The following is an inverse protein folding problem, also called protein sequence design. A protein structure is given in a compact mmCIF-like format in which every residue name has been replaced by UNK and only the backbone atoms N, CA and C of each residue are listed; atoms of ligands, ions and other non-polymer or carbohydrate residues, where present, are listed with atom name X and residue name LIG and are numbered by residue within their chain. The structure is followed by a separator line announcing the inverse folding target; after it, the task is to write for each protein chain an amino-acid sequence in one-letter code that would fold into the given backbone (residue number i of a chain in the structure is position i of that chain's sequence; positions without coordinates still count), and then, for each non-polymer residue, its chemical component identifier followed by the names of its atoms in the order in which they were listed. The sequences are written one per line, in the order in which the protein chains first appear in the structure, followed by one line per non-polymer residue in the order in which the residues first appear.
data_IF_757326654981
#
_entry.id   IF_757326654981
#
_cell.length_a   1.000
_cell.length_b   1.000
_cell.length_c   1.000
_cell.angle_alpha   90.00
_cell.angle_beta   90.00
_cell.angle_gamma   90.00
#
_symmetry.space_group_name_H-M   'P 1'
#
loop_
_entity.id
_entity.type
_entity.pdbx_description
1 polymer ?
#
# COMPACT_ATOMS: atom_id res chain seq x y z
N UNK A 1 -41.98 -10.74 -23.84
CA UNK A 1 -41.72 -9.47 -23.14
C UNK A 1 -40.82 -9.78 -21.42
N UNK A 2 -39.80 -9.61 -22.03
CA UNK A 2 -38.35 -10.20 -21.57
C UNK A 2 -38.15 -8.92 -20.65
N UNK A 3 -38.32 -9.22 -19.31
CA UNK A 3 -37.33 -8.21 -18.11
C UNK A 3 -35.92 -8.55 -18.78
N UNK A 4 -35.35 -7.31 -18.98
CA UNK A 4 -33.94 -6.74 -19.08
C UNK A 4 -34.21 -6.23 -17.51
N UNK A 5 -33.23 -6.93 -16.50
CA UNK A 5 -32.79 -6.51 -15.31
C UNK A 5 -31.95 -5.82 -15.61
N UNK A 6 -31.00 -4.43 -15.28
CA UNK A 6 -29.95 -4.48 -15.27
C UNK A 6 -28.76 -4.56 -14.51
N UNK A 7 -27.88 -5.50 -14.73
CA UNK A 7 -27.07 -5.64 -14.42
C UNK A 7 -26.17 -4.18 -14.09
N UNK A 8 -25.99 -3.54 -13.26
CA UNK A 8 -25.58 -2.59 -12.35
C UNK A 8 -23.83 -3.22 -12.22
N UNK A 9 -22.84 -2.84 -13.63
CA UNK A 9 -21.39 -2.83 -13.19
C UNK A 9 -21.28 -1.87 -12.03
N UNK A 10 -21.04 -1.57 -10.85
CA UNK A 10 -21.10 -0.99 -10.08
C UNK A 10 -19.71 -0.11 -10.60
N UNK A 11 -20.05 1.11 -11.16
CA UNK A 11 -18.46 1.83 -12.13
C UNK A 11 -18.29 2.24 -10.95
N UNK A 12 -16.46 2.66 -10.77
CA UNK A 12 -15.97 3.37 -9.62
C UNK A 12 -16.37 5.06 -10.18
N UNK A 13 -16.43 5.59 -8.80
CA UNK A 13 -17.44 7.13 -8.99
C UNK A 13 -16.27 7.68 -10.13
N UNK A 14 -17.00 8.59 -10.79
CA UNK A 14 -15.88 9.33 -11.25
C UNK A 14 -15.37 10.35 -10.40
N UNK A 15 -14.04 10.96 -11.18
CA UNK A 15 -13.33 12.21 -10.23
C UNK A 15 -14.16 13.37 -10.06
N UNK A 16 -15.20 13.57 -10.91
CA UNK A 16 -16.04 14.68 -10.39
C UNK A 16 -17.36 14.73 -9.72
N UNK A 17 -17.81 13.15 -9.58
CA UNK A 17 -18.61 12.75 -8.46
C UNK A 17 -18.20 13.02 -7.05
N UNK A 18 -16.81 12.59 -6.84
CA UNK A 18 -16.63 12.45 -5.93
C UNK A 18 -15.96 13.89 -5.47
N UNK A 19 -15.55 14.27 -6.30
CA UNK A 19 -15.33 16.03 -5.78
C UNK A 19 -16.59 16.45 -5.28
N UNK A 20 -17.42 16.31 -5.98
CA UNK A 20 -18.98 16.84 -5.33
C UNK A 20 -19.33 16.77 -4.07
N UNK A 21 -18.79 14.93 -3.69
CA UNK A 21 -19.11 14.68 -2.69
C UNK A 21 -17.42 15.04 -1.43
N UNK A 22 -17.08 15.55 -2.09
CA UNK A 22 -15.52 16.00 -1.16
C UNK A 22 -15.85 17.76 -0.78
N UNK A 23 -16.69 17.96 -1.34
CA UNK A 23 -17.46 19.70 -0.56
C UNK A 23 -17.79 19.80 0.48
N UNK A 24 -18.63 18.25 0.76
CA UNK A 24 -19.24 18.07 2.49
C UNK A 24 -18.38 17.30 3.17
N UNK A 25 -16.91 16.93 2.92
CA UNK A 25 -16.47 15.90 3.31
C UNK A 25 -15.14 15.74 3.29
N UNK A 26 -14.56 16.78 4.04
CA UNK A 26 -12.87 16.65 3.92
C UNK A 26 -11.90 15.51 4.02
N UNK A 27 -12.63 14.55 4.24
CA UNK A 27 -11.77 13.50 4.41
C UNK A 27 -11.51 12.77 3.13
N UNK A 28 -12.75 13.27 2.49
CA UNK A 28 -12.85 12.63 0.82
C UNK A 28 -12.42 13.33 -0.32
N UNK A 29 -12.36 14.49 -0.08
CA UNK A 29 -11.14 15.40 -0.52
C UNK A 29 -9.34 15.15 -0.40
N UNK A 30 -9.28 14.39 0.96
CA UNK A 30 -7.63 14.04 1.15
C UNK A 30 -7.39 13.05 0.09
N UNK A 31 -8.31 11.65 0.49
CA UNK A 31 -8.63 10.86 -0.65
C UNK A 31 -8.64 10.98 -1.80
N UNK A 32 -9.19 12.10 -2.90
CA UNK A 32 -9.56 12.34 -3.92
C UNK A 32 -7.77 12.49 -4.07
N UNK A 33 -7.32 13.62 -3.33
CA UNK A 33 -6.22 14.16 -3.62
C UNK A 33 -4.90 13.27 -3.84
N UNK A 34 -4.85 12.40 -2.92
CA UNK A 34 -4.11 11.36 -2.56
C UNK A 34 -4.48 10.51 -3.82
N UNK A 35 -5.13 10.06 -4.99
CA UNK A 35 -5.65 9.03 -5.59
C UNK A 35 -4.92 9.61 -7.03
N UNK A 36 -4.61 11.37 -6.75
CA UNK A 36 -4.34 12.38 -8.07
C UNK A 36 -2.86 11.62 -8.07
N UNK A 37 -2.16 11.46 -7.38
CA UNK A 37 -0.59 10.97 -7.26
C UNK A 37 -0.60 9.28 -7.71
N UNK A 38 -1.31 8.51 -7.70
CA UNK A 38 -0.92 7.46 -7.87
C UNK A 38 -0.56 6.79 -9.19
N UNK A 39 -1.09 7.45 -10.50
CA UNK A 39 -0.85 7.12 -11.87
C UNK A 39 0.27 7.68 -11.69
N UNK A 40 1.67 8.32 -11.51
CA UNK A 40 3.03 9.03 -11.61
C UNK A 40 3.76 8.37 -10.68
N UNK A 41 3.42 7.02 -9.97
CA UNK A 41 4.62 6.15 -9.22
C UNK A 41 4.73 5.14 -10.09
N UNK A 42 6.80 5.13 -10.05
CA UNK A 42 7.50 4.39 -10.43
C UNK A 42 7.09 3.02 -9.79
N UNK A 43 6.28 2.55 -9.52
CA UNK A 43 6.03 1.13 -8.55
C UNK A 43 7.15 0.12 -9.29
N UNK A 44 7.75 -0.61 -8.26
CA UNK A 44 9.13 -1.51 -8.17
C UNK A 44 10.13 -1.37 -9.21
N UNK A 45 10.73 0.38 -9.56
CA UNK A 45 11.26 0.57 -10.42
C UNK A 45 12.49 0.37 -10.05
N UNK A 46 12.86 0.63 -8.31
CA UNK A 46 14.42 0.54 -7.59
C UNK A 46 14.47 -1.05 -7.58
N UNK A 47 13.85 -2.59 -7.69
CA UNK A 47 14.00 -3.42 -7.05
C UNK A 47 15.67 -4.12 -7.38
N UNK A 48 16.20 -4.37 -6.45
CA UNK A 48 17.45 -5.03 -6.57
C UNK A 48 18.68 -3.90 -6.42
N UNK A 49 18.36 -2.60 -6.53
CA UNK A 49 19.60 -1.87 -6.65
C UNK A 49 19.72 -1.50 -5.05
N UNK A 50 20.98 -0.76 -5.09
CA UNK A 50 21.07 -0.44 -3.71
C UNK A 50 20.82 0.33 -2.48
N UNK A 51 19.73 0.12 -1.15
CA UNK A 51 19.45 1.35 -1.09
C UNK A 51 20.12 2.35 -0.86
N UNK A 52 19.65 3.59 -1.08
CA UNK A 52 19.92 5.08 -1.17
C UNK A 52 19.67 5.41 0.54
N UNK A 53 20.29 6.67 1.21
CA UNK A 53 19.91 7.07 2.22
C UNK A 53 18.73 7.56 3.15
N UNK A 54 18.05 7.70 1.71
CA UNK A 54 16.63 8.51 2.01
C UNK A 54 15.61 7.31 2.51
N UNK A 55 15.79 5.87 1.17
CA UNK A 55 15.11 4.51 1.65
C UNK A 55 15.23 4.00 2.73
N UNK A 56 16.56 3.88 2.98
CA UNK A 56 17.03 3.62 4.63
C UNK A 56 16.53 4.25 5.51
N UNK A 57 16.33 5.93 5.48
CA UNK A 57 16.04 6.39 6.78
C UNK A 57 14.42 6.08 6.74
N UNK A 58 13.63 6.21 5.51
CA UNK A 58 11.99 5.84 5.52
C UNK A 58 11.94 4.23 6.25
N UNK A 59 12.84 3.17 5.92
CA UNK A 59 12.68 1.92 6.52
C UNK A 59 12.92 2.26 7.99
N UNK A 60 13.58 2.92 8.58
CA UNK A 60 14.07 2.49 9.68
C UNK A 60 13.04 3.80 10.40
N UNK A 61 12.89 4.69 9.58
CA UNK A 61 11.88 5.45 10.48
C UNK A 61 10.30 4.69 10.46
N UNK A 62 9.92 4.19 9.79
CA UNK A 62 8.78 2.46 9.56
C UNK A 62 9.19 1.83 11.10
N UNK A 63 10.49 0.92 11.11
CA UNK A 63 10.39 0.33 12.21
C UNK A 63 10.73 1.03 13.62
N UNK A 64 11.16 2.37 13.49
CA UNK A 64 10.56 2.87 14.79
C UNK A 64 9.21 3.22 15.15
N UNK A 65 8.43 3.33 14.26
CA UNK A 65 7.09 3.53 14.56
C UNK A 65 6.20 2.02 14.88
N UNK A 66 6.73 1.06 14.68
CA UNK A 66 5.97 0.01 14.25
C UNK A 66 6.62 -0.65 16.25
N UNK A 67 8.15 -0.08 16.38
CA UNK A 67 8.43 -0.61 17.98
C UNK A 67 9.68 -1.22 17.78
N UNK A 68 10.54 -1.12 16.71
CA UNK A 68 11.62 -2.43 16.00
C UNK A 68 12.58 -1.12 15.82
N UNK A 69 13.19 -0.43 16.60
CA UNK A 69 14.26 0.30 16.01
C UNK A 69 15.62 -0.66 16.25
N UNK A 70 16.02 -1.54 16.47
CA UNK A 70 16.85 -2.69 16.67
C UNK A 70 16.94 -3.25 15.10
N UNK A 71 16.15 -3.33 14.45
CA UNK A 71 15.95 -4.48 13.62
C UNK A 71 16.47 -3.67 12.37
N UNK A 72 17.47 -4.69 11.58
CA UNK A 72 18.89 -4.45 10.33
C UNK A 72 17.82 -4.32 9.34
N UNK A 73 18.18 -3.39 8.76
CA UNK A 73 18.01 -3.63 7.12
C UNK A 73 18.30 -4.82 6.04
N UNK A 74 17.71 -5.75 5.60
CA UNK A 74 18.04 -6.41 4.77
C UNK A 74 17.75 -6.02 3.54
N UNK A 75 18.45 -6.01 2.43
CA UNK A 75 18.27 -5.62 1.14
C UNK A 75 18.22 -6.99 0.63
N UNK A 76 17.09 -7.46 -0.10
CA UNK A 76 17.33 -7.87 -1.42
C UNK A 76 17.78 -7.93 -2.51
N UNK A 77 17.78 -8.83 -3.14
CA UNK A 77 18.57 -8.50 -4.83
C UNK A 77 18.09 -8.82 -6.39
N UNK A 78 16.70 -10.33 -5.93
CA UNK A 78 16.19 -10.75 -6.60
C UNK A 78 15.24 -11.37 -6.70
N UNK A 79 14.30 -12.04 -7.00
CA UNK A 79 12.71 -12.40 -6.82
C UNK A 79 12.86 -13.66 -5.95
N UNK A 80 13.72 -14.46 -6.26
CA UNK A 80 13.95 -15.50 -5.46
C UNK A 80 14.01 -14.91 -4.05
N UNK A 81 14.95 -14.36 -3.29
CA UNK A 81 15.05 -14.03 -2.02
C UNK A 81 13.89 -13.71 -1.45
N UNK A 82 13.21 -12.85 -2.50
CA UNK A 82 11.94 -12.13 -2.38
C UNK A 82 11.00 -12.94 -1.88
N UNK A 83 10.89 -14.40 -2.56
CA UNK A 83 9.82 -15.55 -2.40
C UNK A 83 10.17 -15.67 -1.01
N UNK A 84 11.26 -16.51 -0.90
CA UNK A 84 11.45 -16.99 0.42
C UNK A 84 11.81 -16.00 1.38
N UNK A 85 12.02 -14.78 1.27
CA UNK A 85 11.42 -13.71 2.18
C UNK A 85 9.90 -13.58 2.89
N UNK A 86 8.69 -13.73 1.72
CA UNK A 86 7.55 -13.61 1.80
C UNK A 86 6.76 -14.64 1.77
N UNK A 87 7.03 -15.75 1.40
CA UNK A 87 6.78 -17.29 2.62
C UNK A 87 7.19 -17.72 3.52
N UNK A 88 8.65 -17.39 4.41
CA UNK A 88 9.48 -17.27 5.54
C UNK A 88 8.35 -16.24 6.27
N UNK A 89 7.44 -14.93 6.18
CA UNK A 89 6.98 -14.19 6.68
C UNK A 89 6.68 -14.82 7.86
N UNK A 90 6.48 -14.85 8.70
CA UNK A 90 5.81 -15.55 10.67
C UNK A 90 4.38 -14.85 10.30
N UNK A 91 3.63 -15.04 9.72
CA UNK A 91 1.96 -14.71 9.79
C UNK A 91 1.25 -14.31 11.36
N UNK A 92 2.07 -14.34 12.10
CA UNK A 92 1.99 -14.32 13.69
C UNK A 92 3.04 -13.39 14.61
N UNK A 93 3.98 -13.06 13.53
CA UNK A 93 5.34 -11.98 13.80
C UNK A 93 4.72 -10.54 14.37
N UNK A 94 5.53 -10.39 15.70
CA UNK A 94 5.31 -8.77 16.41
C UNK A 94 4.74 -8.00 15.41
N UNK A 95 5.66 -7.50 14.28
CA UNK A 95 5.67 -6.68 13.75
C UNK A 95 4.24 -6.64 12.96
N UNK A 96 3.68 -7.76 12.57
CA UNK A 96 2.49 -7.70 12.08
C UNK A 96 1.41 -7.42 12.81
N UNK A 97 0.68 -7.77 14.02
CA UNK A 97 0.74 -7.12 15.40
C UNK A 97 0.74 -5.99 16.01
N UNK A 98 1.77 -5.22 15.80
CA UNK A 98 1.91 -3.92 15.58
C UNK A 98 1.52 -3.12 14.40
N UNK A 99 1.40 -3.27 13.43
CA UNK A 99 0.58 -3.13 12.00
C UNK A 99 -0.79 -3.24 12.28
N UNK A 100 -1.75 -4.03 12.58
CA UNK A 100 -3.07 -4.33 12.71
C UNK A 100 -3.63 -3.70 14.44
N UNK A 101 -2.53 -3.44 15.45
CA UNK A 101 -2.95 -2.17 16.33
C UNK A 101 -3.30 -1.37 15.93
N UNK A 102 -2.28 -0.57 15.06
CA UNK A 102 -2.33 1.03 14.19
C UNK A 102 -3.20 0.81 13.46
N UNK A 103 -4.08 -0.63 12.64
CA UNK A 103 -4.90 -0.22 11.64
C UNK A 103 -6.06 -0.16 12.93
N UNK A 104 -6.30 -0.96 13.89
CA UNK A 104 -7.92 -0.91 14.53
C UNK A 104 -8.09 0.78 15.31
N UNK A 105 -6.21 1.36 15.43
CA UNK A 105 -6.68 2.50 16.44
C UNK A 105 -6.91 3.57 15.25
N UNK A 106 -6.61 3.61 14.14
CA UNK A 106 -6.87 4.44 12.38
C UNK A 106 -8.27 4.16 12.41
N UNK A 107 -8.55 3.18 12.40
CA UNK A 107 -9.95 2.66 11.52
C UNK A 107 -11.31 3.25 12.75
N UNK A 108 -10.56 3.23 14.28
CA UNK A 108 -11.58 3.76 14.79
C UNK A 108 -11.60 5.36 14.51
N UNK A 109 -10.63 5.90 14.45
CA UNK A 109 -10.35 7.23 14.77
C UNK A 109 -11.04 7.96 13.38
N UNK A 110 -10.85 7.05 12.06
CA UNK A 110 -11.72 7.47 10.89
C UNK A 110 -13.20 7.99 11.09
N UNK A 111 -13.54 6.28 11.64
CA UNK A 111 -15.16 6.50 11.77
C UNK A 111 -15.39 7.39 12.83
N UNK A 112 -14.88 8.48 13.32
CA UNK A 112 -15.02 9.51 14.14
C UNK A 112 -15.35 10.73 13.28
N UNK A 113 -14.99 10.81 11.66
CA UNK A 113 -14.97 11.63 11.29
C UNK A 113 -15.39 11.04 9.81
N UNK A 114 -15.83 10.01 9.23
CA UNK A 114 -16.17 9.35 8.15
C UNK A 114 -16.76 8.28 8.05
N UNK A 115 -18.16 8.25 7.55
CA UNK A 115 -19.08 6.84 7.55
C UNK A 115 -18.33 5.50 7.07
N UNK A 116 -18.46 4.53 7.86
CA UNK A 116 -17.73 3.05 6.50
C UNK A 116 -17.95 3.22 5.39
N UNK A 117 -18.93 3.68 5.27
CA UNK A 117 -19.79 3.35 3.41
C UNK A 117 -18.88 4.81 2.52
N UNK A 118 -18.92 5.59 3.67
CA UNK A 118 -18.48 7.21 2.54
C UNK A 118 -16.70 6.71 2.72
N UNK A 119 -16.38 6.18 3.41
CA UNK A 119 -14.70 5.71 3.17
C UNK A 119 -14.63 4.37 2.26
N UNK A 120 -15.45 3.15 2.34
CA UNK A 120 -15.42 2.38 1.21
C UNK A 120 -15.61 2.89 -0.19
N UNK A 121 -16.21 3.90 -0.29
CA UNK A 121 -16.44 4.74 -1.48
C UNK A 121 -15.49 5.53 -1.73
N UNK A 122 -14.42 6.36 -1.12
CA UNK A 122 -13.62 7.07 -1.22
C UNK A 122 -12.43 5.88 -1.73
N UNK A 123 -12.20 4.69 -0.96
CA UNK A 123 -10.93 3.71 -0.97
C UNK A 123 -11.23 2.73 -2.42
N UNK A 124 -12.27 2.88 -2.83
CA UNK A 124 -12.74 2.10 -4.46
C UNK A 124 -12.00 3.09 -4.71
N UNK A 125 -12.54 4.26 -5.16
CA UNK A 125 -11.73 5.87 -6.30
C UNK A 125 -10.27 5.41 -5.94
N UNK A 126 -9.71 5.43 -4.98
CA UNK A 126 -8.29 5.61 -4.66
C UNK A 126 -7.60 4.37 -5.25
N UNK A 127 -8.21 3.02 -5.18
CA UNK A 127 -7.88 1.36 -5.41
C UNK A 127 -8.04 1.41 -6.96
N UNK A 128 -9.20 1.96 -7.19
CA UNK A 128 -8.88 2.27 -8.78
C UNK A 128 -8.36 2.73 -9.76
N UNK A 129 -7.53 4.10 -9.17
CA UNK A 129 -6.84 4.96 -9.65
C UNK A 129 -5.39 4.18 -9.37
N UNK A 130 -4.58 3.04 -8.82
CA UNK A 130 -3.67 2.20 -8.71
C UNK A 130 -3.12 0.81 -9.56
N UNK A 131 -4.49 -0.03 -9.24
CA UNK A 131 -4.65 -1.12 -9.23
C UNK A 131 -4.09 -1.60 -10.58
N UNK A 132 -4.18 -0.87 -11.98
CA UNK A 132 -3.75 -1.35 -13.25
C UNK A 132 -2.30 -1.08 -13.36
N UNK A 133 -1.72 0.15 -12.58
CA UNK A 133 -0.51 0.37 -12.71
C UNK A 133 0.38 -0.19 -12.08
N UNK A 134 -0.12 -0.86 -10.99
CA UNK A 134 0.83 -1.34 -9.81
C UNK A 134 0.70 -2.85 -10.36
N UNK A 135 -0.18 -3.46 -10.89
CA UNK A 135 0.05 -4.57 -11.21
C UNK A 135 0.49 -5.11 -12.38
N UNK A 136 0.58 -3.49 -13.56
CA UNK A 136 0.97 -3.67 -14.89
C UNK A 136 2.51 -4.14 -14.30
N UNK A 137 3.08 -3.09 -13.66
CA UNK A 137 4.24 -2.58 -12.88
C UNK A 137 4.96 -4.01 -12.47
N UNK A 138 4.43 -4.68 -11.42
CA UNK A 138 5.27 -6.26 -10.77
C UNK A 138 4.95 -7.37 -11.84
N UNK A 139 4.61 -7.19 -12.88
CA UNK A 139 4.10 -8.02 -14.10
C UNK A 139 5.43 -7.70 -14.92
N UNK A 140 5.43 -6.02 -15.56
CA UNK A 140 6.45 -6.01 -16.29
C UNK A 140 7.71 -6.42 -15.49
N UNK A 141 8.19 -5.89 -14.26
CA UNK A 141 9.38 -6.26 -13.74
C UNK A 141 9.73 -7.75 -13.44
N UNK A 142 8.98 -8.37 -13.15
CA UNK A 142 9.07 -10.15 -13.03
C UNK A 142 9.35 -9.96 -14.43
N UNK A 143 8.98 -9.78 -15.77
CA UNK A 143 9.09 -10.19 -16.72
C UNK A 143 10.33 -10.23 -17.44
N UNK A 144 10.75 -8.84 -17.16
CA UNK A 144 12.23 -8.68 -17.40
C UNK A 144 12.66 -8.93 -17.29
N UNK A 145 12.90 -9.44 -16.01
CA UNK A 145 14.36 -10.38 -15.27
C UNK A 145 13.83 -12.20 -15.24
N UNK A 146 13.06 -12.18 -16.14
CA UNK A 146 12.64 -13.85 -16.61
C UNK A 146 11.96 -14.67 -15.29
N UNK A 147 11.40 -13.98 -14.36
CA UNK A 147 10.88 -14.95 -13.29
C UNK A 147 9.85 -15.61 -14.27
N UNK A 148 10.02 -16.95 -13.82
CA UNK A 148 9.02 -18.64 -13.83
C UNK A 148 7.60 -18.25 -13.27
N UNK A 149 7.80 -18.26 -12.02
CA UNK A 149 6.89 -18.35 -11.35
C UNK A 149 5.50 -16.58 -11.04
N UNK A 150 4.91 -16.44 -11.99
CA UNK A 150 4.54 -15.31 -11.53
C UNK A 150 3.36 -15.03 -10.30
N UNK A 151 3.84 -15.83 -9.19
CA UNK A 151 2.73 -15.37 -8.67
C UNK A 151 2.90 -14.88 -7.64
N UNK A 152 4.55 -14.52 -7.52
CA UNK A 152 5.45 -13.47 -6.23
C UNK A 152 5.02 -12.01 -7.29
N UNK A 153 5.16 -11.72 -8.23
CA UNK A 153 4.46 -10.46 -8.59
C UNK A 153 2.92 -9.94 -8.58
N UNK A 154 2.19 -11.48 -8.16
CA UNK A 154 0.29 -10.95 -7.89
C UNK A 154 0.77 -10.37 -6.62
N UNK A 155 1.56 -11.05 -6.03
CA UNK A 155 1.79 -10.86 -4.29
C UNK A 155 2.62 -9.86 -3.94
N UNK A 156 3.16 -9.17 -5.04
CA UNK A 156 4.09 -8.09 -4.68
C UNK A 156 2.92 -6.99 -5.33
N UNK A 157 2.24 -7.13 -5.91
CA UNK A 157 1.07 -6.46 -6.22
C UNK A 157 -0.02 -5.89 -5.11
N UNK A 158 -0.36 -7.50 -4.44
CA UNK A 158 -0.88 -7.38 -3.37
C UNK A 158 -0.96 -6.36 -2.49
N UNK A 159 0.71 -6.66 -2.07
CA UNK A 159 1.32 -5.99 -1.31
C UNK A 159 1.38 -4.30 -1.21
N UNK A 160 1.44 -3.58 -2.28
CA UNK A 160 1.10 -2.92 -2.78
C UNK A 160 -0.33 -1.91 -2.36
N UNK A 161 -1.03 -3.26 -2.88
CA UNK A 161 -2.38 -2.41 -2.16
C UNK A 161 -2.95 -2.57 -1.32
N UNK A 162 -2.31 -3.55 -0.07
CA UNK A 162 -2.50 -3.53 1.04
C UNK A 162 -1.94 -2.01 1.88
N UNK A 163 -0.78 -1.70 1.54
CA UNK A 163 0.02 -0.28 1.67
C UNK A 163 -0.87 0.55 1.13
N UNK A 164 -1.35 0.68 0.05
CA UNK A 164 -2.10 1.54 -0.07
C UNK A 164 -3.02 1.92 0.71
N UNK A 165 -3.90 1.12 1.24
CA UNK A 165 -5.20 1.03 1.88
C UNK A 165 -4.52 1.38 3.37
N UNK A 166 -3.33 1.74 3.92
CA UNK A 166 -3.13 1.52 5.49
C UNK A 166 -3.06 2.88 5.13
N UNK A 167 -2.34 3.35 3.98
CA UNK A 167 -2.10 4.81 3.76
C UNK A 167 -3.57 6.15 3.49
N UNK A 168 -4.63 5.46 2.39
CA UNK A 168 -5.80 5.79 3.01
C UNK A 168 -6.68 6.05 3.94
N UNK A 169 -6.20 5.12 4.85
CA UNK A 169 -6.98 5.43 6.08
C UNK A 169 -6.14 6.62 7.17
N UNK A 170 -4.80 6.23 6.83
CA UNK A 170 -3.72 6.76 7.62
C UNK A 170 -4.44 8.72 7.43
N UNK A 171 -4.78 8.91 5.94
CA UNK A 171 -4.83 10.00 5.29
C UNK A 171 -5.53 10.48 5.53
N UNK A 172 -6.93 9.84 5.34
CA UNK A 172 -8.30 10.35 5.78
C UNK A 172 -8.86 10.44 7.46
N UNK A 173 -7.67 9.83 8.26
CA UNK A 173 -8.37 10.18 9.68
C UNK A 173 -7.05 11.12 10.12
N UNK A 174 -6.24 11.58 8.88
CA UNK A 174 -5.12 13.05 9.31
C UNK A 174 -4.18 12.52 10.19
N UNK A 175 -3.88 11.07 9.42
CA UNK A 175 -2.61 11.06 10.82
C UNK A 175 -1.45 11.83 10.17
N UNK A 176 -0.13 11.67 11.62
CA UNK A 176 1.35 12.36 10.98
C UNK A 176 1.90 12.01 10.00
N UNK A 177 2.56 12.84 9.23
CA UNK A 177 3.55 12.25 7.36
C UNK A 177 4.10 11.00 8.37
N UNK A 178 4.90 10.57 9.62
CA UNK A 178 5.50 9.63 9.88
C UNK A 178 5.12 8.61 10.62
N UNK A 179 3.60 8.19 9.88
CA UNK A 179 2.41 6.95 10.58
C UNK A 179 3.03 6.03 9.83
N UNK A 180 3.44 5.05 10.43
CA UNK A 180 3.94 3.56 9.48
C UNK A 180 3.47 3.37 8.26
N UNK A 181 2.43 3.65 8.20
CA UNK A 181 1.61 3.38 7.13
C UNK A 181 1.87 4.11 5.68
N UNK A 182 1.99 5.58 6.16
CA UNK A 182 2.70 6.67 5.20
C UNK A 182 4.08 6.26 4.72
N UNK A 183 4.70 6.29 6.05
CA UNK A 183 6.37 5.62 5.83
C UNK A 183 6.58 4.18 4.55
N UNK A 184 5.46 3.18 5.44
CA UNK A 184 5.40 1.64 3.99
C UNK A 184 5.07 2.26 3.07
N UNK A 185 4.31 2.63 2.66
CA UNK A 185 3.45 3.46 1.27
C UNK A 185 4.61 4.38 0.33
N UNK A 186 5.43 5.13 1.26
CA UNK A 186 6.41 5.88 0.67
C UNK A 186 7.92 5.14 0.23
N UNK A 187 7.94 3.64 0.86
CA UNK A 187 8.90 2.44 0.28
C UNK A 187 8.20 2.28 -1.50
N UNK A 188 7.16 1.76 -1.63
CA UNK A 188 6.79 1.33 -2.76
C UNK A 188 7.00 3.11 -3.31
N UNK A 189 6.30 4.58 -3.07
CA UNK A 189 6.82 5.25 -4.29
C UNK A 189 8.31 5.14 -4.56
N UNK A 190 9.25 4.85 -3.95
CA UNK A 190 10.47 5.01 -4.25
C UNK A 190 10.48 3.73 -5.04
N UNK A 191 9.79 3.12 -5.33
CA UNK A 191 9.91 2.01 -6.76
C UNK A 191 10.25 0.62 -5.42
N UNK A 192 10.53 0.00 -4.20
CA UNK A 192 10.62 -0.53 -3.44
C UNK A 192 9.65 -1.52 -3.28
N UNK A 193 9.72 -2.44 -2.90
CA UNK A 193 9.02 -3.64 -2.12
C UNK A 193 9.37 -4.58 -0.63
N UNK A 194 8.65 -3.40 0.67
CA UNK A 194 8.65 -3.80 1.64
C UNK A 194 8.24 -4.87 2.03
N UNK A 195 8.81 -5.95 1.92
CA UNK A 195 8.01 -7.58 2.15
C UNK A 195 7.75 -7.62 3.65
N UNK A 196 8.44 -7.21 4.52
CA UNK A 196 8.10 -7.56 5.93
C UNK A 196 9.28 -7.58 7.20
N UNK A 197 9.01 -8.01 8.31
CA UNK A 197 9.83 -7.90 9.22
C UNK A 197 9.91 -9.65 9.38
N UNK A 198 11.49 -10.20 9.62
CA UNK A 198 11.35 -11.28 10.23
C UNK A 198 12.32 -11.63 10.98
N UNK A 199 12.14 -11.83 12.73
CA UNK A 199 12.92 -11.55 13.36
C UNK A 199 13.32 -10.39 13.87
N UNK A 200 14.28 -10.45 13.85
CA UNK A 200 15.09 -8.52 13.53
C UNK A 200 15.75 -8.30 12.81
N UNK A 201 14.82 -8.45 11.26
CA UNK A 201 15.31 -8.32 10.04
C UNK A 201 13.99 -7.51 9.15
N UNK A 202 14.15 -6.36 8.56
CA UNK A 202 13.20 -5.81 8.01
C UNK A 202 13.70 -5.73 6.61
N UNK A 203 13.15 -7.11 5.91
CA UNK A 203 13.22 -7.12 4.28
C UNK A 203 12.54 -6.26 3.18
N UNK A 204 13.32 -5.48 2.33
CA UNK A 204 13.24 -5.28 1.63
C UNK A 204 14.18 -5.12 0.35
N UNK A 205 13.29 -5.33 -0.97
CA UNK A 205 13.50 -4.85 -2.13
C UNK A 205 13.66 -4.55 -2.87
#
# INVERSE_FOLDING_TARGET
MSMDLPGGTETALSDAELEELSLEMPALALLRDFARLLPDIAWFGQLGTPLDQETRALAQAYLEGLGFPDADLAKLSNWEDATVAAESGDWNSAAWEAEESLRAALSTDLLEVLSEEAFEIGFTYVAAQADESVRNAAESTANDWGVEDMEIAIAAAGAAMQALHGAAIAVAAGADDNHPFLLRFRLFERGRWPIGVAGLTFNIF
#
